data_IF_468987526663
#
_entry.id   IF_468987526663
#
_cell.length_a   1.000
_cell.length_b   1.000
_cell.length_c   1.000
_cell.angle_alpha   90.00
_cell.angle_beta   90.00
_cell.angle_gamma   90.00
#
_symmetry.space_group_name_H-M   'P 1'
#
loop_
_entity.id
_entity.type
_entity.pdbx_description
1 polymer ?
#
# COMPACT_ATOMS: atom_id res chain seq x y z
N UNK A 1 -10.09 -14.50 33.49
CA UNK A 1 -10.18 -15.16 32.32
C UNK A 1 -8.93 -15.51 31.33
N UNK A 2 -9.21 -16.66 31.75
CA UNK A 2 -8.02 -17.53 31.24
C UNK A 2 -7.88 -17.68 29.38
N UNK A 3 -6.73 -16.80 28.96
CA UNK A 3 -5.87 -16.68 28.25
C UNK A 3 -5.06 -17.40 28.44
N UNK A 4 -5.17 -19.23 28.42
CA UNK A 4 -4.12 -20.46 28.28
C UNK A 4 -3.08 -19.91 27.46
N UNK A 5 -1.57 -20.33 27.95
CA UNK A 5 -0.43 -20.50 27.33
C UNK A 5 -0.87 -21.02 25.82
N UNK A 6 -0.64 -20.52 24.80
CA UNK A 6 -0.59 -21.45 23.81
C UNK A 6 1.47 -21.82 23.72
N UNK A 7 1.10 -23.03 24.38
CA UNK A 7 2.43 -23.59 24.43
C UNK A 7 2.82 -23.69 22.65
N UNK A 8 4.24 -24.16 22.49
CA UNK A 8 4.48 -23.97 21.24
C UNK A 8 4.11 -24.96 20.40
N UNK A 9 3.35 -25.79 20.46
CA UNK A 9 2.28 -26.72 19.82
C UNK A 9 0.81 -26.50 20.21
N UNK A 10 0.60 -25.34 20.13
CA UNK A 10 -1.02 -25.17 20.00
C UNK A 10 -1.10 -25.23 18.30
N UNK A 11 -2.22 -26.15 18.27
CA UNK A 11 -2.66 -26.67 16.80
C UNK A 11 -3.07 -25.18 15.97
N UNK A 12 -3.72 -24.53 16.30
CA UNK A 12 -4.51 -23.39 16.08
C UNK A 12 -3.44 -21.92 16.06
N UNK A 13 -2.44 -22.22 16.51
CA UNK A 13 -1.46 -20.96 16.20
C UNK A 13 -0.49 -21.42 14.84
N UNK A 14 -0.23 -22.45 14.67
CA UNK A 14 0.34 -22.98 13.36
C UNK A 14 -0.32 -23.11 12.19
N UNK A 15 -1.52 -22.63 11.98
CA UNK A 15 -1.92 -22.58 10.67
C UNK A 15 -2.19 -20.58 10.40
N UNK A 16 -2.76 -20.78 11.39
CA UNK A 16 -2.25 -18.69 11.90
C UNK A 16 -1.25 -18.27 11.37
N UNK A 17 -0.04 -18.71 11.44
CA UNK A 17 1.01 -18.07 11.25
C UNK A 17 1.57 -18.86 9.50
N UNK A 18 1.23 -19.69 8.96
CA UNK A 18 0.78 -20.02 7.72
C UNK A 18 0.14 -19.10 6.78
N UNK A 19 -1.12 -19.06 7.51
CA UNK A 19 -1.73 -17.81 6.72
C UNK A 19 -1.18 -16.77 6.49
N UNK A 20 -0.81 -15.71 7.51
CA UNK A 20 -0.07 -15.02 8.01
C UNK A 20 1.26 -14.54 6.62
N UNK A 21 1.94 -15.72 7.26
CA UNK A 21 3.18 -16.21 6.22
C UNK A 21 2.91 -16.20 4.56
N UNK A 22 1.70 -17.11 4.14
CA UNK A 22 1.36 -16.67 2.69
C UNK A 22 0.66 -15.94 2.00
N UNK A 23 0.09 -15.53 2.86
CA UNK A 23 -0.25 -13.87 2.27
C UNK A 23 0.47 -12.67 2.58
N UNK A 24 1.19 -12.48 3.11
CA UNK A 24 2.81 -11.25 3.61
C UNK A 24 2.81 -12.18 1.95
N UNK A 25 3.42 -13.23 1.57
CA UNK A 25 3.97 -13.16 0.30
C UNK A 25 3.34 -13.20 -0.66
N UNK A 26 1.80 -13.43 -0.78
CA UNK A 26 1.25 -12.81 -1.96
C UNK A 26 1.48 -11.43 -2.28
N UNK A 27 1.05 -10.50 -1.33
CA UNK A 27 1.00 -9.52 -0.76
C UNK A 27 2.40 -8.63 -1.59
N UNK A 28 3.40 -9.28 -1.32
CA UNK A 28 5.02 -9.31 -1.89
C UNK A 28 4.64 -9.41 -3.02
N UNK A 29 4.12 -10.26 -4.01
CA UNK A 29 4.43 -10.41 -4.98
C UNK A 29 3.36 -9.76 -6.26
N UNK A 30 2.31 -9.92 -5.23
CA UNK A 30 0.99 -8.54 -5.79
C UNK A 30 1.65 -7.03 -6.09
N UNK A 31 2.39 -6.99 -5.21
CA UNK A 31 2.82 -5.48 -5.00
C UNK A 31 4.21 -5.13 -6.22
N UNK A 32 5.55 -6.61 -6.33
CA UNK A 32 6.16 -6.66 -7.45
C UNK A 32 5.48 -6.50 -8.81
N UNK A 33 4.26 -7.41 -8.83
CA UNK A 33 3.67 -7.44 -10.33
C UNK A 33 2.89 -5.94 -10.71
N UNK A 34 2.74 -5.47 -9.44
CA UNK A 34 2.23 -4.17 -9.65
C UNK A 34 2.97 -2.87 -10.08
N UNK A 35 3.95 -2.70 -9.84
CA UNK A 35 5.39 -2.07 -9.72
C UNK A 35 5.41 -2.12 -11.15
N UNK A 36 5.95 -3.41 -11.56
CA UNK A 36 6.26 -3.66 -12.88
C UNK A 36 4.42 -3.56 -13.80
N UNK A 37 4.08 -4.04 -13.90
CA UNK A 37 2.31 -3.65 -14.64
C UNK A 37 2.53 -1.90 -14.57
N UNK A 38 2.49 -1.32 -13.45
CA UNK A 38 2.80 0.42 -13.25
C UNK A 38 4.32 0.70 -14.47
N UNK A 39 5.05 0.24 -14.30
CA UNK A 39 6.54 0.48 -14.95
C UNK A 39 5.98 0.25 -16.68
N UNK A 40 5.54 -0.85 -16.80
CA UNK A 40 5.12 -1.12 -18.05
C UNK A 40 3.87 -0.15 -18.81
N UNK A 41 3.21 -0.27 -18.02
CA UNK A 41 2.04 1.45 -18.24
C UNK A 41 2.52 2.12 -18.45
N UNK A 42 3.46 2.55 -17.62
CA UNK A 42 4.29 4.32 -17.97
C UNK A 42 5.64 4.23 -19.21
N UNK A 43 6.09 3.29 -19.69
CA UNK A 43 6.69 2.80 -20.79
C UNK A 43 5.69 2.73 -22.10
N UNK A 44 4.40 2.26 -22.07
CA UNK A 44 3.72 2.36 -23.11
C UNK A 44 2.84 4.00 -23.35
N UNK A 45 2.55 4.49 -22.20
CA UNK A 45 1.88 5.61 -22.23
C UNK A 45 2.77 6.73 -22.59
N UNK A 46 4.23 6.57 -21.83
CA UNK A 46 5.00 7.17 -22.31
C UNK A 46 5.73 7.31 -24.02
N UNK A 47 5.69 6.70 -24.32
CA UNK A 47 5.48 6.23 -25.64
C UNK A 47 4.19 6.80 -26.44
N UNK A 48 3.28 6.34 -26.57
CA UNK A 48 2.13 6.67 -27.02
C UNK A 48 2.35 8.70 -26.83
N UNK A 49 2.20 9.28 -25.21
CA UNK A 49 2.61 10.59 -25.27
C UNK A 49 3.42 10.91 -26.59
N UNK A 50 4.42 10.28 -26.68
CA UNK A 50 5.49 10.73 -27.63
C UNK A 50 4.97 10.49 -28.56
N UNK A 51 4.30 9.54 -29.53
CA UNK A 51 3.68 9.11 -30.73
C UNK A 51 3.04 10.11 -30.81
N UNK A 52 2.11 10.25 -30.21
CA UNK A 52 0.79 10.66 -30.37
C UNK A 52 0.97 12.67 -30.19
N UNK A 53 1.95 12.83 -29.36
CA UNK A 53 2.13 14.40 -29.06
C UNK A 53 3.75 15.00 -29.87
N UNK A 54 4.35 14.16 -30.24
CA UNK A 54 5.13 14.98 -31.11
C UNK A 54 4.38 15.12 -32.38
N UNK A 55 3.90 14.32 -33.38
CA UNK A 55 3.24 14.35 -34.22
C UNK A 55 2.27 15.81 -33.87
N UNK A 56 1.84 15.85 -33.12
CA UNK A 56 0.49 16.68 -32.64
C UNK A 56 1.27 17.98 -32.81
N UNK A 57 2.37 18.07 -31.54
CA UNK A 57 3.27 18.98 -31.66
C UNK A 57 3.73 19.23 -32.62
N UNK A 58 4.14 18.35 -33.73
CA UNK A 58 4.94 18.83 -35.15
C UNK A 58 4.40 19.39 -36.02
N UNK A 59 3.09 18.56 -36.43
CA UNK A 59 2.34 18.93 -37.13
C UNK A 59 1.08 20.45 -36.96
N UNK A 60 1.08 20.99 -35.46
CA UNK A 60 0.60 21.94 -35.33
C UNK A 60 1.79 22.89 -34.97
N UNK A 61 2.61 22.52 -35.06
CA UNK A 61 4.04 23.61 -34.88
C UNK A 61 4.37 24.21 -36.32
N UNK A 62 4.13 23.21 -37.69
CA UNK A 62 4.84 23.73 -38.37
C UNK A 62 4.21 24.48 -39.49
N UNK A 63 2.48 23.86 -39.42
CA UNK A 63 1.85 24.53 -40.33
C UNK A 63 0.45 24.75 -39.85
N UNK A 64 -0.24 25.04 -38.85
CA UNK A 64 -1.52 25.74 -38.54
C UNK A 64 -1.53 26.15 -36.91
N UNK A 65 -0.85 26.90 -36.02
CA UNK A 65 -1.37 28.36 -35.15
C UNK A 65 -1.51 29.87 -36.06
N UNK A 66 -2.38 29.91 -35.64
CA UNK A 66 -2.65 31.39 -36.28
C UNK A 66 -2.35 31.96 -35.20
N UNK A 67 -1.99 31.44 -33.90
CA UNK A 67 -2.30 33.08 -32.82
C UNK A 67 -1.19 32.03 -32.01
N UNK A 68 -0.88 33.30 -31.08
CA UNK A 68 0.26 32.53 -29.51
C UNK A 68 -0.33 32.10 -28.40
N UNK A 69 -1.86 32.14 -28.44
CA UNK A 69 -2.76 32.12 -27.39
C UNK A 69 -2.94 30.58 -27.45
N UNK A 70 -3.46 30.02 -28.82
CA UNK A 70 -3.75 28.75 -28.69
C UNK A 70 -2.14 27.96 -28.50
N UNK A 71 -1.11 28.47 -29.00
CA UNK A 71 -0.16 27.58 -28.75
C UNK A 71 0.50 27.78 -26.71
N UNK A 72 0.08 28.62 -26.59
CA UNK A 72 0.37 28.56 -24.64
C UNK A 72 -0.88 27.57 -24.15
N UNK A 73 -1.89 27.62 -24.92
CA UNK A 73 -3.00 26.67 -24.17
C UNK A 73 -3.18 25.07 -24.53
N UNK A 74 -2.02 24.82 -25.31
CA UNK A 74 -1.64 23.71 -25.91
C UNK A 74 -0.61 23.00 -25.08
N UNK A 75 0.40 23.96 -24.72
CA UNK A 75 1.45 24.12 -23.98
C UNK A 75 0.94 23.54 -22.66
N UNK A 76 -0.01 24.31 -22.11
CA UNK A 76 -0.51 24.75 -20.84
C UNK A 76 -0.92 23.61 -20.40
N UNK A 77 -1.77 22.33 -21.48
CA UNK A 77 -2.88 21.33 -21.86
C UNK A 77 -2.08 20.22 -21.07
N UNK A 78 -0.52 20.31 -22.15
CA UNK A 78 0.21 19.42 -22.42
C UNK A 78 1.12 19.07 -21.00
N UNK A 79 1.56 20.19 -20.48
CA UNK A 79 1.80 20.37 -18.87
C UNK A 79 0.88 19.85 -17.93
N UNK A 80 -0.21 20.23 -17.92
CA UNK A 80 -1.40 19.40 -17.05
C UNK A 80 -0.94 18.05 -17.21
N UNK A 81 -1.01 17.74 -18.06
CA UNK A 81 -0.82 15.92 -18.60
C UNK A 81 0.11 15.09 -17.93
N UNK A 82 1.31 16.03 -18.28
CA UNK A 82 2.72 15.41 -17.32
C UNK A 82 2.51 15.85 -16.20
N UNK A 83 2.32 16.67 -15.15
CA UNK A 83 2.15 16.81 -14.12
C UNK A 83 1.24 16.00 -13.53
N UNK A 84 0.38 15.45 -13.99
CA UNK A 84 -0.87 14.01 -13.46
C UNK A 84 0.06 12.79 -13.64
N UNK A 85 0.93 12.85 -14.63
CA UNK A 85 1.45 11.30 -15.23
C UNK A 85 2.37 11.21 -14.05
N UNK A 86 3.55 12.26 -13.80
CA UNK A 86 4.21 12.38 -12.62
C UNK A 86 4.14 12.42 -11.62
N UNK A 87 3.28 12.84 -10.82
CA UNK A 87 2.55 13.03 -9.64
C UNK A 87 1.94 11.63 -9.52
N UNK A 88 1.08 10.73 -10.58
CA UNK A 88 0.91 9.94 -10.80
C UNK A 88 2.10 8.48 -10.39
N UNK A 89 2.73 8.59 -11.00
CA UNK A 89 4.03 7.85 -11.10
C UNK A 89 4.42 7.55 -9.49
N UNK A 90 4.90 9.17 -8.80
CA UNK A 90 5.46 9.52 -7.48
C UNK A 90 4.22 8.54 -6.91
N UNK A 91 3.20 8.66 -6.55
CA UNK A 91 2.24 8.27 -5.58
C UNK A 91 2.35 6.19 -5.96
N UNK A 92 2.31 6.05 -7.21
CA UNK A 92 2.03 4.40 -7.63
C UNK A 92 3.48 3.80 -6.58
N UNK A 93 4.77 4.74 -7.32
CA UNK A 93 6.37 3.69 -6.35
C UNK A 93 6.46 3.96 -5.25
N UNK A 94 5.48 5.13 -4.36
CA UNK A 94 5.49 5.60 -3.30
C UNK A 94 4.56 4.58 -2.68
N UNK A 95 3.45 4.42 -2.88
CA UNK A 95 2.97 3.07 -2.26
C UNK A 95 3.26 1.56 -2.67
N UNK A 96 3.67 1.44 -3.39
CA UNK A 96 4.47 0.17 -3.39
C UNK A 96 5.51 -0.09 -2.73
N UNK A 97 6.79 0.60 -2.64
CA UNK A 97 7.59 0.72 -1.52
C UNK A 97 7.22 0.52 -0.11
N UNK A 98 5.73 1.60 0.28
CA UNK A 98 5.18 1.23 1.52
C UNK A 98 4.67 0.01 1.67
N UNK A 99 4.11 -0.47 0.74
CA UNK A 99 3.59 -2.02 0.60
C UNK A 99 4.39 -2.83 0.60
N UNK A 100 5.59 -3.23 0.10
CA UNK A 100 6.68 -4.19 0.20
C UNK A 100 7.30 -3.91 1.57
N UNK A 101 7.40 -2.48 2.36
CA UNK A 101 7.96 -2.62 3.74
C UNK A 101 7.33 -3.54 4.50
N UNK A 102 5.66 -2.87 4.35
CA UNK A 102 5.03 -3.59 5.40
C UNK A 102 4.83 -5.21 4.78
N UNK A 103 4.86 -5.67 4.05
CA UNK A 103 4.95 -7.23 3.56
C UNK A 103 6.49 -7.36 3.81
N UNK A 104 7.28 -6.99 4.08
CA UNK A 104 8.44 -7.32 4.58
C UNK A 104 8.39 -7.36 6.38
N UNK A 105 7.84 -6.10 6.87
CA UNK A 105 7.54 -6.06 8.57
C UNK A 105 6.75 -7.61 8.69
N UNK A 106 5.63 -7.81 8.15
CA UNK A 106 5.30 -8.74 8.65
C UNK A 106 5.60 -9.93 8.20
N UNK A 107 5.90 -10.61 7.13
CA UNK A 107 7.03 -11.42 7.15
C UNK A 107 7.80 -11.85 8.00
N UNK A 108 8.80 -10.76 8.71
CA UNK A 108 9.87 -11.07 9.41
C UNK A 108 9.40 -10.96 11.04
N UNK A 109 8.23 -10.24 10.94
CA UNK A 109 7.55 -10.33 12.25
C UNK A 109 7.05 -12.36 12.44
N UNK A 110 6.35 -12.66 11.37
CA UNK A 110 5.72 -13.78 11.65
C UNK A 110 6.56 -15.00 11.54
N UNK A 111 8.07 -14.62 11.12
CA UNK A 111 8.84 -15.44 10.70
C UNK A 111 9.46 -15.98 12.26
N UNK A 112 10.25 -14.32 12.71
CA UNK A 112 10.76 -14.29 13.91
C UNK A 112 9.78 -14.58 15.48
N UNK A 113 8.73 -14.41 15.00
CA UNK A 113 7.45 -14.11 16.48
C UNK A 113 7.99 -12.69 17.75
N UNK A 114 8.14 -11.36 16.72
CA UNK A 114 8.32 -10.64 17.42
C UNK A 114 7.86 -9.53 17.29
N UNK A 115 6.78 -9.56 18.37
CA UNK A 115 5.47 -8.54 18.14
C UNK A 115 6.09 -6.91 17.64
N UNK A 116 7.15 -6.55 17.99
CA UNK A 116 7.78 -4.78 18.04
C UNK A 116 7.51 -4.68 17.19
N UNK A 117 7.92 -5.63 15.48
CA UNK A 117 7.59 -5.41 14.63
C UNK A 117 6.50 -5.56 13.72
N UNK A 118 5.57 -5.88 14.72
CA UNK A 118 3.94 -6.28 13.90
C UNK A 118 3.12 -4.76 14.47
N UNK A 119 3.46 -4.13 15.24
CA UNK A 119 3.14 -2.99 15.70
C UNK A 119 3.19 -1.55 15.24
N UNK A 120 3.98 -1.41 14.23
CA UNK A 120 4.28 -0.51 12.62
C UNK A 120 3.39 -0.82 12.22
N UNK A 121 3.69 -2.48 11.59
CA UNK A 121 2.69 -2.63 10.45
C UNK A 121 0.92 -2.43 10.84
N UNK A 122 0.56 -3.15 12.06
CA UNK A 122 -1.12 -2.63 12.58
C UNK A 122 -1.04 -0.77 12.19
N UNK A 123 -0.20 -0.41 12.72
CA UNK A 123 -0.40 1.33 12.47
C UNK A 123 -0.50 2.18 11.09
N UNK A 124 0.46 1.28 10.42
CA UNK A 124 0.66 1.84 8.92
C UNK A 124 -0.96 1.34 8.41
N UNK A 125 -1.18 0.18 8.10
CA UNK A 125 -2.40 -0.83 7.88
C UNK A 125 -3.76 0.13 8.54
N UNK A 126 -3.59 0.75 9.57
CA UNK A 126 -4.63 0.99 10.28
C UNK A 126 -4.99 2.46 9.73
N UNK A 127 -3.97 3.35 9.65
CA UNK A 127 -3.61 4.41 8.82
C UNK A 127 -4.26 4.45 7.50
N UNK A 128 -3.77 3.16 6.99
CA UNK A 128 -4.31 3.42 5.09
C UNK A 128 -5.59 2.96 5.56
N UNK A 129 -6.32 2.21 5.97
CA UNK A 129 -7.49 1.69 5.60
C UNK A 129 -8.05 2.90 6.28
N UNK A 130 -8.10 3.60 7.09
CA UNK A 130 -8.80 4.89 7.29
C UNK A 130 -8.98 5.66 6.65
N UNK A 131 -7.62 5.91 5.94
CA UNK A 131 -7.33 7.02 4.87
C UNK A 131 -8.43 6.73 3.64
N UNK A 132 -8.28 5.36 3.34
CA UNK A 132 -8.92 4.45 1.89
C UNK A 132 -10.76 4.87 2.24
N UNK A 133 -10.93 4.52 3.42
CA UNK A 133 -12.27 4.94 3.94
C UNK A 133 -12.85 6.37 3.76
N UNK A 134 -12.37 7.17 4.25
CA UNK A 134 -12.23 8.88 4.12
C UNK A 134 -12.34 9.27 2.30
N UNK A 135 -11.72 8.46 1.51
CA UNK A 135 -11.66 8.96 0.34
C UNK A 135 -12.60 7.94 -0.42
N UNK A 136 -13.24 7.05 -0.20
CA UNK A 136 -14.42 5.90 -0.26
C UNK A 136 -15.67 6.58 -0.10
N UNK A 137 -15.96 7.14 0.75
CA UNK A 137 -17.08 7.71 1.21
C UNK A 137 -17.32 9.60 1.18
N UNK A 138 -15.89 9.99 0.80
CA UNK A 138 -15.99 11.03 -0.13
C UNK A 138 -16.30 11.26 -1.36
N UNK A 139 -15.72 10.34 -2.23
CA UNK A 139 -16.14 9.95 -3.43
C UNK A 139 -17.37 9.72 -3.35
N UNK A 140 -18.08 8.71 -2.53
CA UNK A 140 -18.98 8.83 -2.68
C UNK A 140 -20.27 9.56 -2.92
N UNK A 141 -20.32 10.46 -1.66
CA UNK A 141 -20.88 11.86 -1.44
C UNK A 141 -20.70 12.93 -2.61
N UNK A 142 -19.36 12.90 -2.75
CA UNK A 142 -19.12 14.05 -3.54
C UNK A 142 -20.00 13.04 -5.02
N UNK A 143 -20.00 12.17 -5.32
CA UNK A 143 -20.87 11.45 -6.74
C UNK A 143 -22.14 11.69 -6.62
N UNK A 144 -22.39 11.41 -5.73
CA UNK A 144 -24.14 11.99 -5.26
C UNK A 144 -24.67 13.07 -5.78
N UNK A 145 -23.83 14.29 -4.87
CA UNK A 145 -23.79 15.79 -5.18
C UNK A 145 -24.06 15.89 -6.50
N UNK A 146 -23.09 15.52 -6.97
CA UNK A 146 -22.85 16.21 -8.70
C UNK A 146 -23.11 15.00 -9.66
N UNK A 147 -24.34 14.27 -9.15
CA UNK A 147 -25.07 12.99 -9.74
C UNK A 147 -23.90 12.52 -10.93
N UNK A 148 -22.92 12.22 -10.47
CA UNK A 148 -21.58 11.38 -11.55
C UNK A 148 -21.34 9.92 -10.85
N UNK A 149 -22.06 8.96 -12.06
CA UNK A 149 -22.37 7.99 -11.61
C UNK A 149 -20.78 7.08 -11.64
N UNK A 150 -20.02 7.54 -12.33
CA UNK A 150 -18.89 6.69 -11.98
C UNK A 150 -18.40 6.71 -10.58
N UNK A 151 -18.04 7.81 -10.13
CA UNK A 151 -17.82 7.71 -8.72
C UNK A 151 -18.26 7.33 -7.98
N UNK A 152 -19.97 7.15 -8.30
CA UNK A 152 -20.76 6.18 -7.02
C UNK A 152 -20.54 4.30 -7.70
N UNK A 153 -20.49 4.22 -8.83
CA UNK A 153 -20.32 2.99 -9.28
C UNK A 153 -18.62 2.35 -8.66
N UNK A 154 -17.80 3.14 -8.52
CA UNK A 154 -16.40 3.18 -8.03
C UNK A 154 -16.14 2.53 -6.43
N UNK A 155 -16.96 3.84 -5.83
CA UNK A 155 -17.03 3.94 -4.38
C UNK A 155 -17.69 2.74 -4.04
N UNK A 156 -18.71 1.99 -4.76
CA UNK A 156 -19.66 0.93 -4.10
C UNK A 156 -18.69 -0.37 -4.54
N UNK A 157 -18.08 -0.30 -5.99
CA UNK A 157 -17.21 -1.71 -6.40
C UNK A 157 -15.78 -1.78 -5.04
N UNK A 158 -15.76 -0.93 -4.74
CA UNK A 158 -14.35 -1.09 -3.78
C UNK A 158 -14.79 -1.40 -2.51
N UNK A 159 -16.15 -1.66 -2.29
CA UNK A 159 -16.49 -2.30 -0.72
C UNK A 159 -16.26 -3.50 -0.65
N UNK A 160 -16.07 -5.16 -1.51
CA UNK A 160 -15.46 -5.84 -1.45
C UNK A 160 -14.39 -5.80 -1.09
N UNK A 161 -13.81 -5.38 -1.40
CA UNK A 161 -12.03 -4.73 -1.35
C UNK A 161 -12.12 -4.47 -0.05
N UNK A 162 -12.88 -3.78 0.87
CA UNK A 162 -12.59 -3.16 1.93
C UNK A 162 -12.50 -4.04 2.68
N UNK A 163 -13.71 -4.96 2.85
CA UNK A 163 -14.26 -6.13 3.41
C UNK A 163 -13.07 -6.92 3.31
N UNK A 164 -12.29 -7.62 2.41
CA UNK A 164 -11.27 -8.65 2.91
C UNK A 164 -9.84 -7.69 3.36
N UNK A 165 -9.45 -6.33 2.92
CA UNK A 165 -8.88 -5.49 3.56
C UNK A 165 -8.72 -5.82 5.15
N UNK A 166 -9.68 -5.53 5.20
CA UNK A 166 -10.19 -5.02 6.94
C UNK A 166 -10.46 -6.62 7.36
N UNK A 167 -11.10 -8.14 7.28
CA UNK A 167 -10.87 -8.96 6.97
C UNK A 167 -9.57 -9.57 7.76
N UNK A 168 -8.37 -9.11 6.40
CA UNK A 168 -7.09 -9.54 6.75
C UNK A 168 -6.21 -8.38 8.29
N UNK A 169 -6.25 -7.22 7.97
CA UNK A 169 -5.84 -6.56 9.11
C UNK A 169 -6.81 -7.31 10.44
N UNK A 170 -7.40 -7.92 10.38
CA UNK A 170 -8.24 -8.24 12.08
C UNK A 170 -7.19 -9.84 12.36
N UNK A 171 -7.13 -10.61 11.46
CA UNK A 171 -6.25 -11.69 10.98
C UNK A 171 -4.85 -11.34 11.91
N UNK A 172 -4.16 -10.27 11.14
CA UNK A 172 -2.95 -10.14 11.61
C UNK A 172 -2.48 -9.52 13.00
N UNK A 173 -3.95 -9.23 13.45
CA UNK A 173 -3.50 -8.15 14.72
C UNK A 173 -4.17 -9.39 15.70
N UNK A 174 -5.41 -10.16 15.38
CA UNK A 174 -5.36 -11.36 16.19
C UNK A 174 -3.85 -12.42 16.76
N UNK A 175 -2.84 -12.34 15.20
CA UNK A 175 -1.67 -12.64 15.48
C UNK A 175 -0.98 -11.81 16.11
N UNK A 176 -0.98 -10.70 16.03
CA UNK A 176 -0.01 -9.73 17.01
C UNK A 176 -0.68 -9.84 18.43
N UNK A 177 -2.13 -9.94 18.94
CA UNK A 177 -2.27 -10.24 20.09
C UNK A 177 -1.92 -11.24 20.83
N UNK A 178 -1.63 -12.25 19.87
CA UNK A 178 -1.33 -13.99 20.40
C UNK A 178 0.48 -13.89 21.02
N UNK A 179 1.30 -12.95 20.46
CA UNK A 179 2.93 -13.13 20.36
C UNK A 179 2.85 -12.51 21.55
N UNK A 180 2.24 -11.04 21.86
CA UNK A 180 2.60 -10.20 22.56
C UNK A 180 2.82 -10.27 23.91
N UNK A 181 3.85 -10.12 24.61
CA UNK A 181 4.13 -10.83 26.16
C UNK A 181 3.11 -9.86 26.97
N UNK A 182 2.62 -10.57 27.81
CA UNK A 182 1.30 -10.19 28.70
C UNK A 182 2.15 -9.12 29.90
N UNK A 183 1.32 -7.34 30.13
CA UNK A 183 2.20 -6.68 30.51
C UNK A 183 2.42 -7.37 31.99
N UNK A 184 3.80 -7.29 32.75
CA UNK A 184 4.25 -7.95 33.68
C UNK A 184 4.77 -9.31 33.95
N UNK A 185 4.94 -10.17 32.49
CA UNK A 185 5.77 -11.55 32.09
C UNK A 185 7.05 -11.11 32.19
N UNK A 186 7.75 -11.59 32.31
CA UNK A 186 9.14 -12.03 31.98
C UNK A 186 9.63 -12.29 30.76
N UNK A 187 10.22 -11.46 29.94
CA UNK A 187 10.27 -11.97 28.41
C UNK A 187 11.22 -12.72 28.42
N UNK A 188 11.62 -13.91 28.45
CA UNK A 188 12.68 -15.14 28.22
C UNK A 188 14.00 -14.59 27.48
N UNK A 189 13.63 -13.41 26.71
CA UNK A 189 14.59 -13.22 25.17
C UNK A 189 14.85 -11.79 25.46
N UNK A 190 14.87 -11.11 26.99
CA UNK A 190 15.34 -10.11 27.63
C UNK A 190 17.19 -10.55 27.65
N UNK A 191 18.22 -10.64 26.86
CA UNK A 191 19.41 -11.08 27.25
C UNK A 191 19.99 -10.20 28.06
N UNK A 192 20.28 -10.92 29.27
CA UNK A 192 20.76 -10.83 30.53
C UNK A 192 22.16 -9.63 29.99
N UNK A 193 22.25 -8.50 30.62
CA UNK A 193 23.77 -7.76 30.00
C UNK A 193 24.92 -8.28 30.37
N UNK A 194 25.63 -8.35 28.93
CA UNK A 194 26.92 -9.20 29.45
C UNK A 194 27.63 -8.73 29.96
N UNK A 195 28.09 -9.82 30.99
CA UNK A 195 29.26 -8.81 31.83
C UNK A 195 30.16 -8.40 31.40
N UNK A 196 30.28 -7.11 31.56
CA UNK A 196 31.58 -5.93 31.68
C UNK A 196 32.75 -6.71 32.41
N UNK A 197 33.47 -7.28 30.87
CA UNK A 197 35.12 -7.75 31.43
C UNK A 197 35.57 -6.67 32.03
N UNK A 198 35.40 -5.87 33.18
CA UNK A 198 35.77 -5.02 34.51
C UNK A 198 36.34 -6.13 35.28
N UNK A 199 37.51 -6.73 35.76
CA UNK A 199 38.44 -7.34 36.65
C UNK A 199 39.19 -8.29 36.14
N UNK A 200 40.75 -7.85 35.85
CA UNK A 200 41.58 -8.31 35.91
C UNK A 200 42.94 -7.09 36.03
#
# INVERSE_FOLDING_TARGET
MLFSQCAPRCCGCVPLRRGVLAIGAVLLLAHVGFVAAAAALYTLLGDRIRADLLPRLYVVHLLNYTSAEQHAAAVDTTNRYIFILERGLLVVVGLSALGAAASALLLHAARRRVSRLLLPWILLHGCLFLLGTVVVLGGLVFGIIEGNQHWIRYSLASVPAAVLVWYWFVMVFVFYMQIRPSPGRHDPYKMAPLPTSETV
#
